data_IF_161866433046
#
_entry.id   IF_161866433046
#
_cell.length_a   1.000
_cell.length_b   1.000
_cell.length_c   1.000
_cell.angle_alpha   90.00
_cell.angle_beta   90.00
_cell.angle_gamma   90.00
#
_symmetry.space_group_name_H-M   'P 1'
#
loop_
_entity.id
_entity.type
_entity.pdbx_description
1 polymer ?
#
# COMPACT_ATOMS: atom_id res chain seq x y z
N UNK A 1 11.97 29.14 30.45
CA UNK A 1 11.62 29.13 28.78
C UNK A 1 12.89 27.70 28.80
N UNK A 2 14.03 27.15 29.20
CA UNK A 2 14.55 25.87 28.91
C UNK A 2 14.06 24.73 29.56
N UNK A 3 12.69 24.54 30.37
CA UNK A 3 12.01 23.50 30.00
C UNK A 3 10.68 23.18 29.21
N UNK A 4 10.34 24.04 28.82
CA UNK A 4 9.03 24.40 27.90
C UNK A 4 9.64 24.09 26.95
N UNK A 5 11.10 24.50 26.59
CA UNK A 5 11.39 23.66 25.17
C UNK A 5 12.08 22.45 25.15
N UNK A 6 12.64 21.86 26.66
CA UNK A 6 12.52 20.33 26.10
C UNK A 6 11.53 19.81 26.23
N UNK A 7 10.19 19.96 26.73
CA UNK A 7 9.08 19.02 26.55
C UNK A 7 8.15 19.71 25.05
N UNK A 8 8.58 20.51 24.56
CA UNK A 8 8.49 20.19 23.05
C UNK A 8 8.84 20.03 22.14
N UNK A 9 10.47 19.67 22.68
CA UNK A 9 11.15 18.91 22.13
C UNK A 9 11.13 16.90 22.26
N UNK A 10 10.54 16.76 23.37
CA UNK A 10 10.51 15.64 24.25
C UNK A 10 8.89 15.08 23.06
N UNK A 11 8.09 16.42 23.00
CA UNK A 11 6.80 15.89 22.42
C UNK A 11 7.14 15.97 21.02
N UNK A 12 7.44 16.17 20.04
CA UNK A 12 7.98 16.44 18.85
C UNK A 12 8.57 14.96 18.61
N UNK A 13 9.73 15.06 18.81
CA UNK A 13 10.47 13.53 18.79
C UNK A 13 9.38 12.24 19.34
N UNK A 14 8.28 12.31 20.18
CA UNK A 14 7.33 11.36 20.19
C UNK A 14 6.12 10.96 19.14
N UNK A 15 5.97 12.52 19.07
CA UNK A 15 5.31 12.73 17.82
C UNK A 15 6.12 11.78 16.22
N UNK A 16 7.18 11.94 16.26
CA UNK A 16 8.30 11.92 15.02
C UNK A 16 8.10 10.02 15.33
N UNK A 17 8.50 9.39 16.59
CA UNK A 17 8.67 7.95 16.34
C UNK A 17 6.93 7.11 16.30
N UNK A 18 5.94 8.09 16.76
CA UNK A 18 4.68 7.33 16.14
C UNK A 18 4.36 7.60 14.78
N UNK A 19 4.99 8.69 14.32
CA UNK A 19 4.40 8.89 12.71
C UNK A 19 5.66 7.66 12.22
N UNK A 20 6.59 7.78 12.12
CA UNK A 20 7.55 6.34 11.60
C UNK A 20 6.80 5.15 11.47
N UNK A 21 6.15 4.39 13.13
CA UNK A 21 5.72 2.95 13.27
C UNK A 21 4.26 3.17 12.62
N UNK A 22 3.63 3.89 12.25
CA UNK A 22 2.65 4.20 11.88
C UNK A 22 2.85 4.05 10.33
N UNK A 23 3.62 4.37 9.24
CA UNK A 23 4.17 4.92 8.48
C UNK A 23 5.10 3.24 8.30
N UNK A 24 5.08 2.56 8.82
CA UNK A 24 6.04 1.41 8.70
C UNK A 24 5.11 0.11 9.11
N UNK A 25 3.60 0.34 9.88
CA UNK A 25 2.89 -0.32 9.96
C UNK A 25 1.63 -0.32 8.40
N UNK A 26 1.63 0.80 8.34
CA UNK A 26 1.01 1.41 6.42
C UNK A 26 1.44 0.35 5.45
N UNK A 27 3.08 0.48 5.27
CA UNK A 27 3.74 -0.11 4.68
C UNK A 27 3.37 -1.86 4.16
N UNK A 28 3.16 -2.52 6.05
CA UNK A 28 3.57 -3.67 5.93
C UNK A 28 2.13 -4.16 5.33
N UNK A 29 1.34 -3.69 5.82
CA UNK A 29 -0.19 -3.99 5.39
C UNK A 29 -0.29 -3.66 3.98
N UNK A 30 0.12 -2.88 3.32
CA UNK A 30 0.26 -2.39 1.39
C UNK A 30 1.28 -3.29 1.27
N UNK A 31 2.02 -3.69 1.60
CA UNK A 31 3.13 -4.87 0.62
C UNK A 31 2.01 -6.39 1.18
N UNK A 32 1.64 -6.70 1.94
CA UNK A 32 0.30 -7.81 2.31
C UNK A 32 -0.59 -7.92 1.19
N UNK A 33 -1.28 -6.65 0.98
CA UNK A 33 -2.63 -6.57 0.45
C UNK A 33 -1.89 -6.82 -1.25
N UNK A 34 -0.55 -6.03 -1.83
CA UNK A 34 -0.33 -5.97 -3.18
C UNK A 34 -0.05 -7.66 -3.67
N UNK A 35 0.65 -8.38 -2.84
CA UNK A 35 0.95 -9.66 -2.26
C UNK A 35 -0.15 -10.55 -2.97
N UNK A 36 -1.50 -10.39 -2.16
CA UNK A 36 -2.35 -11.42 -2.63
C UNK A 36 -3.26 -10.68 -3.78
N UNK A 37 -3.63 -8.98 -3.97
CA UNK A 37 -3.96 -9.08 -5.21
C UNK A 37 -3.00 -9.38 -6.49
N UNK A 38 -1.78 -9.28 -6.23
CA UNK A 38 -0.88 -9.92 -7.38
C UNK A 38 -1.56 -11.31 -7.79
N UNK A 39 -1.24 -12.41 -6.56
CA UNK A 39 -1.81 -13.78 -6.44
C UNK A 39 -3.39 -13.57 -7.29
N UNK A 40 -4.08 -13.37 -6.95
CA UNK A 40 -5.41 -13.32 -7.46
C UNK A 40 -5.12 -12.91 -8.84
N UNK A 41 -4.40 -11.65 -9.62
CA UNK A 41 -4.35 -11.88 -10.85
C UNK A 41 -4.03 -13.02 -11.74
N UNK A 42 -2.75 -13.41 -10.99
CA UNK A 42 -2.19 -14.39 -11.37
C UNK A 42 -2.70 -15.70 -11.27
N UNK A 43 -3.87 -15.80 -10.88
CA UNK A 43 -4.48 -17.72 -10.69
C UNK A 43 -4.99 -18.04 -12.16
N UNK A 44 -5.37 -17.34 -12.82
CA UNK A 44 -6.20 -17.28 -14.28
C UNK A 44 -7.42 -17.44 -14.35
N UNK A 45 -7.72 -17.05 -12.61
CA UNK A 45 -9.38 -16.97 -12.27
C UNK A 45 -9.96 -15.44 -13.08
N UNK A 46 -11.19 -15.95 -13.86
CA UNK A 46 -12.07 -14.79 -14.14
C UNK A 46 -12.50 -14.12 -12.93
N UNK A 47 -12.14 -12.63 -13.25
CA UNK A 47 -12.23 -11.50 -12.42
C UNK A 47 -13.17 -10.44 -12.85
N UNK A 48 -14.24 -10.76 -12.00
CA UNK A 48 -15.81 -9.39 -13.02
C UNK A 48 -14.98 -7.98 -11.76
N UNK A 49 -15.18 -6.80 -12.74
CA UNK A 49 -14.88 -5.86 -12.34
C UNK A 49 -15.75 -4.77 -12.80
N UNK A 50 -15.73 -3.74 -12.13
CA UNK A 50 -16.42 -2.49 -13.05
C UNK A 50 -16.16 -1.70 -13.82
N UNK A 51 -16.16 -1.60 -15.15
CA UNK A 51 -15.16 -0.69 -16.15
C UNK A 51 -15.62 0.99 -15.92
N UNK A 52 -14.65 1.84 -16.88
CA UNK A 52 -14.94 2.87 -16.72
C UNK A 52 -16.27 3.85 -17.50
N UNK A 53 -17.47 2.73 -17.94
CA UNK A 53 -18.69 3.20 -17.87
C UNK A 53 -19.70 2.55 -17.16
N UNK A 54 -18.99 1.94 -16.00
CA UNK A 54 -19.93 1.71 -14.92
C UNK A 54 -20.23 0.56 -14.75
N UNK A 55 -20.29 -0.39 -16.25
CA UNK A 55 -20.75 -2.14 -16.19
C UNK A 55 -20.20 -2.95 -15.65
N UNK A 56 -20.42 -3.72 -15.16
CA UNK A 56 -19.94 -5.26 -14.36
C UNK A 56 -19.49 -6.19 -15.45
N UNK A 57 -18.12 -6.46 -15.83
CA UNK A 57 -17.52 -7.15 -16.96
C UNK A 57 -16.25 -7.81 -16.74
N UNK A 58 -15.60 -9.18 -17.51
CA UNK A 58 -14.75 -9.44 -16.79
C UNK A 58 -13.55 -8.96 -17.28
N UNK A 59 -12.53 -9.09 -16.23
CA UNK A 59 -11.32 -8.14 -16.52
C UNK A 59 -10.65 -8.46 -18.28
N UNK A 60 -10.58 -7.76 -18.75
CA UNK A 60 -9.56 -8.27 -20.00
C UNK A 60 -7.88 -8.37 -19.26
N UNK A 61 -7.44 -9.10 -20.63
CA UNK A 61 -5.80 -9.55 -20.37
C UNK A 61 -4.86 -8.45 -20.20
N UNK A 62 -5.40 -7.28 -20.99
CA UNK A 62 -4.99 -6.03 -20.83
C UNK A 62 -4.90 -5.08 -19.63
N UNK A 63 -6.23 -5.19 -19.20
CA UNK A 63 -6.60 -4.83 -17.83
C UNK A 63 -5.63 -5.68 -16.63
N UNK A 64 -5.70 -6.72 -16.89
CA UNK A 64 -5.36 -7.88 -15.83
C UNK A 64 -3.76 -7.24 -15.70
N UNK A 65 -3.45 -7.02 -16.82
CA UNK A 65 -1.60 -6.84 -17.19
C UNK A 65 -1.19 -5.55 -16.47
N UNK A 66 -1.96 -4.27 -16.78
CA UNK A 66 -1.97 -3.15 -15.91
C UNK A 66 -2.11 -3.25 -14.24
N UNK A 67 -3.25 -3.92 -14.05
CA UNK A 67 -3.24 -4.28 -12.63
C UNK A 67 -2.03 -5.10 -11.86
N UNK A 68 -1.67 -6.09 -12.68
CA UNK A 68 -0.31 -7.01 -11.84
C UNK A 68 0.67 -5.80 -12.07
N UNK A 69 1.39 -5.09 -12.99
CA UNK A 69 2.33 -4.17 -12.78
C UNK A 69 2.20 -2.99 -11.81
N UNK A 70 0.81 -2.73 -11.68
CA UNK A 70 0.19 -1.49 -10.11
C UNK A 70 0.79 -2.72 -8.98
N UNK A 71 0.00 -3.96 -9.40
CA UNK A 71 0.67 -4.54 -7.62
C UNK A 71 2.22 -4.86 -7.36
N UNK A 72 2.62 -5.02 -8.46
CA UNK A 72 3.87 -5.60 -8.39
C UNK A 72 4.84 -4.19 -7.72
N UNK A 73 4.55 -2.78 -8.63
CA UNK A 73 5.37 -1.23 -8.01
C UNK A 73 4.90 -1.30 -6.70
N UNK A 74 3.93 -1.64 -6.38
CA UNK A 74 3.43 -1.77 -4.48
C UNK A 74 4.51 -2.52 -4.00
N UNK A 75 4.27 -3.85 -4.54
CA UNK A 75 5.71 -4.69 -3.96
C UNK A 75 6.94 -4.53 -3.71
N UNK A 76 7.10 -3.62 -5.00
CA UNK A 76 8.55 -3.16 -5.26
C UNK A 76 8.82 -1.55 -3.91
N UNK A 77 8.24 -1.26 -3.93
CA UNK A 77 8.11 0.02 -2.84
C UNK A 77 7.82 -0.60 -1.36
N UNK A 78 6.68 -1.13 -1.18
CA UNK A 78 6.35 -1.16 0.09
C UNK A 78 6.88 -2.47 0.65
N UNK A 79 7.19 -3.83 0.09
CA UNK A 79 7.90 -4.90 0.94
C UNK A 79 9.17 -5.02 0.82
N UNK A 80 10.08 -4.05 0.45
CA UNK A 80 11.33 -4.19 0.68
C UNK A 80 11.28 -3.47 2.03
N UNK A 81 12.33 -3.86 3.13
CA UNK A 81 13.24 -2.92 4.45
C UNK A 81 13.28 -2.09 4.09
N UNK A 82 13.31 -0.93 4.49
CA UNK A 82 13.76 0.37 4.27
C UNK A 82 14.63 0.92 5.56
#
# INVERSE_FOLDING_TARGET
>A
KAKAEAEAEAAKAAKDKAAEQKLAADRAENCARAKQAKASLDSGQLIKHTNAKGEQVFMDDASRAAERKRAQAVIDSDCKPK
#
